data_IF_268931713981
#
_entry.id   IF_268931713981
#
_cell.length_a   1.000
_cell.length_b   1.000
_cell.length_c   1.000
_cell.angle_alpha   90.00
_cell.angle_beta   90.00
_cell.angle_gamma   90.00
#
_symmetry.space_group_name_H-M   'P 1'
#
loop_
_entity.id
_entity.type
_entity.pdbx_description
1 polymer ?
#
# COMPACT_ATOMS: atom_id res chain seq x y z
N UNK A 1 40.95 -17.43 5.83
CA UNK A 1 40.03 -18.04 4.87
C UNK A 1 40.55 -17.65 3.71
N UNK A 2 40.11 -18.35 2.34
CA UNK A 2 41.21 -18.26 0.98
C UNK A 2 40.19 -17.46 0.09
N UNK A 3 40.09 -16.98 -0.89
CA UNK A 3 39.86 -15.92 -2.16
C UNK A 3 38.56 -16.32 -2.30
N UNK A 4 38.43 -17.77 -2.55
CA UNK A 4 37.05 -18.44 -2.79
C UNK A 4 36.02 -18.46 -1.81
N UNK A 5 36.67 -18.56 -0.45
CA UNK A 5 35.81 -18.05 0.96
C UNK A 5 35.07 -17.14 0.48
N UNK A 6 35.58 -15.62 0.61
CA UNK A 6 35.09 -14.53 0.25
C UNK A 6 34.26 -14.07 -0.92
N UNK A 7 34.27 -14.79 -2.14
CA UNK A 7 33.63 -14.90 -3.48
C UNK A 7 32.50 -15.33 -3.27
N UNK A 8 32.44 -16.85 -2.35
CA UNK A 8 31.43 -17.42 -2.21
C UNK A 8 30.37 -16.26 -1.38
N UNK A 9 30.98 -15.83 -0.14
CA UNK A 9 30.63 -15.25 0.27
C UNK A 9 29.54 -13.62 0.24
N UNK A 10 30.21 -13.50 -0.76
CA UNK A 10 29.57 -12.13 -1.40
C UNK A 10 28.48 -12.10 -2.17
N UNK A 11 28.78 -13.56 -2.79
CA UNK A 11 27.73 -13.79 -4.25
C UNK A 11 26.17 -14.09 -2.89
N UNK A 12 26.38 -14.69 -1.93
CA UNK A 12 25.42 -15.37 -1.20
C UNK A 12 24.94 -13.42 -0.57
N UNK A 13 25.49 -12.78 -0.56
CA UNK A 13 25.07 -11.55 0.63
C UNK A 13 24.64 -10.34 -0.73
N UNK A 14 25.16 -10.97 -2.15
CA UNK A 14 24.54 -10.14 -3.15
C UNK A 14 23.21 -10.82 -3.33
N UNK A 15 22.78 -12.15 -3.30
CA UNK A 15 21.92 -12.69 -3.22
C UNK A 15 20.94 -12.50 -2.15
N UNK A 16 21.37 -12.28 -1.01
CA UNK A 16 20.18 -12.14 0.47
C UNK A 16 19.50 -10.54 -0.17
N UNK A 17 20.44 -9.50 -0.30
CA UNK A 17 20.10 -8.47 -0.73
C UNK A 17 19.40 -8.07 -2.13
N UNK A 18 19.83 -8.68 -3.12
CA UNK A 18 18.57 -9.02 -3.86
C UNK A 18 17.01 -9.19 -3.52
N UNK A 19 17.09 -10.27 -2.88
CA UNK A 19 15.76 -10.90 -2.86
C UNK A 19 14.78 -9.64 -1.73
N UNK A 20 15.49 -9.12 -0.94
CA UNK A 20 15.10 -8.61 0.00
C UNK A 20 14.57 -7.18 -0.75
N UNK A 21 15.40 -6.52 -2.13
CA UNK A 21 15.29 -5.59 -2.74
C UNK A 21 13.64 -5.67 -3.83
N UNK A 22 13.43 -7.10 -4.19
CA UNK A 22 12.30 -7.54 -5.15
C UNK A 22 11.42 -7.56 -3.86
N UNK A 23 11.39 -7.94 -2.76
CA UNK A 23 10.67 -8.62 -1.67
C UNK A 23 9.71 -6.72 -1.39
N UNK A 24 10.65 -5.90 -1.14
CA UNK A 24 10.11 -4.32 -1.03
C UNK A 24 9.40 -3.65 -1.97
N UNK A 25 9.78 -4.08 -3.00
CA UNK A 25 9.51 -3.59 -4.65
C UNK A 25 8.11 -4.30 -4.52
N UNK A 26 7.70 -5.77 -4.48
CA UNK A 26 6.46 -6.33 -4.47
C UNK A 26 5.78 -4.99 -3.64
N UNK A 27 6.24 -5.33 -2.16
CA UNK A 27 5.22 -4.57 -1.45
C UNK A 27 4.89 -2.74 -1.23
N UNK A 28 5.76 -2.41 -2.40
CA UNK A 28 5.40 -0.94 -2.41
C UNK A 28 4.70 -0.84 -3.60
N UNK A 29 4.48 -1.84 -4.58
CA UNK A 29 3.58 -1.95 -5.39
C UNK A 29 2.03 -2.22 -5.15
N UNK A 30 1.77 -3.38 -3.91
CA UNK A 30 1.20 -3.61 -3.54
C UNK A 30 -0.26 -1.77 -2.79
N UNK A 31 1.00 -1.10 -1.87
CA UNK A 31 0.61 0.04 -1.68
C UNK A 31 0.21 0.99 -2.10
N UNK A 32 0.89 1.11 -3.62
CA UNK A 32 0.02 2.05 -4.69
C UNK A 32 -0.88 2.02 -5.03
N UNK A 33 -1.41 0.38 -5.13
CA UNK A 33 -2.39 0.04 -5.68
C UNK A 33 -3.68 0.08 -4.84
N UNK A 34 -3.18 -0.11 -2.97
CA UNK A 34 -4.34 0.13 -1.83
C UNK A 34 -4.80 2.05 -1.87
N UNK A 35 -3.59 2.26 -1.91
CA UNK A 35 -3.94 4.42 -2.38
C UNK A 35 -4.62 4.65 -3.46
N UNK A 36 -4.41 3.86 -4.48
CA UNK A 36 -5.17 4.19 -5.67
C UNK A 36 -6.74 4.15 -5.24
N UNK A 37 -6.91 2.76 -4.96
CA UNK A 37 -8.45 2.38 -4.65
C UNK A 37 -9.16 3.29 -3.80
N UNK A 38 -8.16 3.67 -2.30
CA UNK A 38 -8.78 4.39 -1.79
C UNK A 38 -9.26 5.90 -2.62
N UNK A 39 -7.93 6.58 -3.08
CA UNK A 39 -8.28 7.45 -4.02
C UNK A 39 -9.55 7.48 -5.05
N UNK A 40 -9.69 6.40 -5.46
CA UNK A 40 -11.23 5.65 -6.48
C UNK A 40 -12.39 6.14 -5.45
N UNK A 41 -12.18 5.82 -3.98
CA UNK A 41 -13.85 6.09 -3.26
C UNK A 41 -13.36 7.14 -2.84
N UNK A 42 -12.67 8.03 -2.42
CA UNK A 42 -13.22 9.65 -1.94
C UNK A 42 -13.82 10.39 -3.10
N UNK A 43 -12.77 10.06 -4.65
CA UNK A 43 -13.69 10.45 -5.76
C UNK A 43 -15.33 10.32 -5.92
N UNK A 44 -15.26 9.14 -5.64
CA UNK A 44 -16.98 8.36 -5.34
C UNK A 44 -17.67 9.73 -4.00
N UNK A 45 -17.26 9.20 -3.84
CA UNK A 45 -17.91 10.15 -2.70
C UNK A 45 -17.93 11.60 -2.65
N UNK A 46 -16.96 12.08 -3.08
CA UNK A 46 -16.73 13.43 -3.69
C UNK A 46 -17.91 13.64 -4.67
N UNK A 47 -18.77 12.80 -5.33
CA UNK A 47 -19.05 12.54 -6.81
C UNK A 47 -20.77 12.69 -6.02
N UNK A 48 -20.91 11.85 -5.54
CA UNK A 48 -22.57 11.56 -4.55
C UNK A 48 -22.78 13.06 -4.11
N UNK A 49 -21.61 13.64 -3.38
CA UNK A 49 -21.63 15.06 -2.55
C UNK A 49 -22.21 15.74 -3.66
N UNK A 50 -21.73 16.14 -4.35
CA UNK A 50 -21.85 17.11 -5.47
C UNK A 50 -23.18 16.63 -5.89
N UNK A 51 -23.55 15.51 -6.75
CA UNK A 51 -24.70 15.08 -7.31
C UNK A 51 -26.08 15.48 -6.54
N UNK A 52 -25.86 15.19 -5.02
CA UNK A 52 -27.10 15.71 -3.94
C UNK A 52 -27.20 17.09 -3.87
N UNK A 53 -26.07 17.78 -3.69
CA UNK A 53 -25.92 19.44 -3.44
C UNK A 53 -27.14 20.20 -4.78
N UNK A 54 -26.25 19.73 -5.71
CA UNK A 54 -26.55 19.85 -7.25
C UNK A 54 -28.32 20.08 -7.39
N UNK A 55 -28.74 18.56 -6.86
CA UNK A 55 -30.11 18.61 -6.96
C UNK A 55 -31.26 18.85 -6.06
N UNK A 56 -30.41 20.09 -5.20
CA UNK A 56 -30.89 20.85 -4.12
C UNK A 56 -31.16 19.91 -2.94
N UNK A 57 -30.77 18.68 -2.83
CA UNK A 57 -31.11 17.43 -1.84
C UNK A 57 -30.86 18.11 -0.75
N UNK A 58 -31.02 17.98 0.61
CA UNK A 58 -30.61 18.30 1.72
C UNK A 58 -30.17 17.21 2.78
N UNK A 59 -30.48 15.92 2.80
CA UNK A 59 -29.67 14.68 3.36
C UNK A 59 -28.76 14.52 3.25
N UNK A 60 -27.65 14.33 4.06
CA UNK A 60 -26.06 13.83 3.95
C UNK A 60 -26.64 12.66 3.47
N UNK A 61 -25.52 12.23 2.68
CA UNK A 61 -25.23 10.47 1.99
C UNK A 61 -24.54 9.81 3.00
N UNK A 62 -25.13 8.78 2.77
CA UNK A 62 -24.49 7.38 3.83
C UNK A 62 -23.58 6.95 3.28
N UNK A 63 -22.35 7.38 3.86
CA UNK A 63 -20.71 6.41 3.15
C UNK A 63 -20.86 5.60 4.65
N UNK A 64 -21.06 5.09 5.27
CA UNK A 64 -20.55 4.05 6.64
C UNK A 64 -19.66 2.57 5.59
N UNK A 65 -20.50 2.23 4.70
CA UNK A 65 -19.61 1.21 3.70
C UNK A 65 -18.08 1.92 3.23
N UNK A 66 -18.38 3.23 2.48
CA UNK A 66 -16.89 3.39 1.99
C UNK A 66 -16.01 4.02 3.45
N UNK A 67 -16.41 4.39 4.48
CA UNK A 67 -15.88 4.48 5.35
C UNK A 67 -15.27 3.55 6.00
N UNK A 68 -15.72 2.16 6.16
CA UNK A 68 -15.41 1.10 6.37
C UNK A 68 -13.89 0.23 5.94
N UNK A 69 -14.23 0.13 4.02
CA UNK A 69 -13.53 0.21 2.90
C UNK A 69 -11.83 0.83 3.18
N UNK A 70 -12.40 1.94 3.50
CA UNK A 70 -11.05 3.15 3.84
C UNK A 70 -10.19 2.58 4.84
N UNK A 71 -10.99 2.56 5.65
CA UNK A 71 -10.46 1.72 7.21
C UNK A 71 -9.49 0.53 7.07
N UNK A 72 -10.32 -0.24 6.44
CA UNK A 72 -9.68 -1.52 5.85
C UNK A 72 -8.54 -1.69 5.09
N UNK A 73 -8.39 -0.14 3.69
CA UNK A 73 -7.42 -0.08 2.69
C UNK A 73 -6.03 0.15 3.75
N UNK A 74 -6.41 1.51 4.89
CA UNK A 74 -5.52 2.09 5.50
C UNK A 74 -4.82 1.24 6.29
N UNK A 75 -5.66 -0.41 7.28
CA UNK A 75 -4.79 -1.06 7.81
C UNK A 75 -3.63 -1.64 7.12
N UNK A 76 -4.36 -2.29 5.93
CA UNK A 76 -3.29 -3.20 4.98
C UNK A 76 -2.20 -2.15 4.34
N UNK A 77 -2.48 -0.67 4.07
CA UNK A 77 -1.46 -0.09 3.84
C UNK A 77 -0.47 -0.06 4.90
N UNK A 78 -0.60 0.37 6.20
CA UNK A 78 0.21 0.11 7.73
C UNK A 78 0.93 -1.12 7.83
N UNK A 79 0.23 -2.30 7.20
CA UNK A 79 0.65 -3.81 7.66
C UNK A 79 2.14 -4.10 6.23
N UNK A 80 1.56 -3.65 5.44
CA UNK A 80 2.77 -3.36 4.14
C UNK A 80 3.79 -2.61 4.19
N UNK A 81 3.28 -1.54 4.79
CA UNK A 81 4.40 -0.55 5.38
C UNK A 81 5.29 -1.21 6.73
N UNK A 82 4.72 -2.15 7.47
CA UNK A 82 5.37 -2.49 8.83
C UNK A 82 6.32 -3.72 8.13
N UNK A 83 5.81 -4.51 6.93
CA UNK A 83 6.43 -5.46 6.67
C UNK A 83 8.14 -5.08 5.40
N UNK A 84 7.61 -3.85 5.12
CA UNK A 84 8.83 -3.75 4.22
C UNK A 84 9.96 -2.51 5.24
N UNK A 85 9.28 -2.15 6.31
CA UNK A 85 10.58 -1.89 7.62
C UNK A 85 11.07 -2.69 8.23
N UNK A 86 10.28 -4.16 8.17
CA UNK A 86 10.82 -5.66 8.90
C UNK A 86 12.08 -6.17 8.23
N UNK A 87 11.97 -5.98 6.81
CA UNK A 87 12.69 -6.49 5.57
C UNK A 87 14.22 -5.44 5.49
N UNK A 88 14.11 -4.78 5.74
CA UNK A 88 15.33 -2.84 6.05
C UNK A 88 15.96 -3.28 6.98
N UNK A 89 15.37 -4.02 8.32
CA UNK A 89 15.59 -4.11 9.28
C UNK A 89 16.55 -5.38 9.71
#
# INVERSE_FOLDING_TARGET
>A
MGLMDKLRQGVVEVAEEAEKAARIGRLSTEIIGFKEQKGRIFREIGQRVIAVYAEGGRTDPDFASEWENIQELDAEIAQREADIKGTKA
#
